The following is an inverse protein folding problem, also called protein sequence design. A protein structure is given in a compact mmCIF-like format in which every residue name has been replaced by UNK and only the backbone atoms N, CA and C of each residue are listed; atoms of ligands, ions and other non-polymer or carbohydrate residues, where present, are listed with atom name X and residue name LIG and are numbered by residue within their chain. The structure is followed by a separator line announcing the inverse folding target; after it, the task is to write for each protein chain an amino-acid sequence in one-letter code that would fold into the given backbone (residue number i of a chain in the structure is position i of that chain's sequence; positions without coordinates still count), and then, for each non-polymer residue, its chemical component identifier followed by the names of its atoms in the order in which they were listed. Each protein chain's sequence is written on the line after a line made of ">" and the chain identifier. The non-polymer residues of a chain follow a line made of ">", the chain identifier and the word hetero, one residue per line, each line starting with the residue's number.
data_IF_145895933123
#
_entry.id   IF_145895933123
#
_cell.length_a   1.000
_cell.length_b   1.000
_cell.length_c   1.000
_cell.angle_alpha   90.00
_cell.angle_beta   90.00
_cell.angle_gamma   90.00
#
_symmetry.space_group_name_H-M   'P 1'
#
loop_
_entity.id
_entity.type
_entity.pdbx_description
1 polymer ?
#
# COMPACT_ATOMS: atom_id res chain seq x y z
N UNK A 1 -7.10 -9.42 -10.70
CA UNK A 1 -6.69 -8.72 -11.98
C UNK A 1 -7.83 -8.34 -13.07
N UNK A 2 -8.40 -9.51 -13.00
CA UNK A 2 -10.15 -9.11 -14.45
C UNK A 2 -10.38 -7.72 -13.71
N UNK A 3 -11.01 -7.25 -12.83
CA UNK A 3 -11.37 -6.09 -12.31
C UNK A 3 -10.19 -4.88 -12.94
N UNK A 4 -9.30 -4.93 -12.56
CA UNK A 4 -8.23 -3.81 -13.14
C UNK A 4 -8.52 -3.98 -14.68
N UNK A 5 -7.91 -4.97 -14.99
CA UNK A 5 -7.88 -5.02 -16.67
C UNK A 5 -8.56 -4.69 -17.35
N UNK A 6 -10.70 -4.56 -16.82
CA UNK A 6 -11.68 -4.44 -18.14
C UNK A 6 -12.30 -3.13 -17.06
N UNK A 7 -11.31 -2.50 -16.19
CA UNK A 7 -12.35 -0.99 -15.87
C UNK A 7 -10.90 0.00 -15.20
N UNK A 8 -9.57 -0.35 -15.04
CA UNK A 8 -9.06 0.55 -14.53
C UNK A 8 -7.83 0.92 -16.22
N UNK A 9 -7.53 2.18 -15.54
CA UNK A 9 -6.67 2.93 -16.74
C UNK A 9 -5.66 3.15 -15.74
N UNK A 10 -4.34 1.86 -16.43
CA UNK A 10 -3.02 2.20 -15.91
C UNK A 10 -2.08 3.31 -16.28
N UNK A 11 -0.89 3.69 -15.92
CA UNK A 11 -0.01 5.13 -16.49
C UNK A 11 0.59 4.42 -17.15
N UNK A 12 1.50 3.28 -17.03
CA UNK A 12 2.00 2.40 -17.59
C UNK A 12 1.63 0.91 -18.24
N UNK A 13 1.56 0.58 -19.30
CA UNK A 13 0.72 -0.73 -19.46
C UNK A 13 2.27 -1.47 -18.76
N UNK A 14 1.77 -2.52 -17.86
CA UNK A 14 1.87 -3.29 -16.95
C UNK A 14 1.20 -5.00 -17.41
N UNK A 15 2.13 -6.07 -17.67
CA UNK A 15 1.73 -7.32 -17.62
C UNK A 15 1.03 -7.73 -16.54
N UNK A 16 0.33 -9.00 -16.12
CA UNK A 16 -0.63 -9.29 -15.01
C UNK A 16 1.03 -10.29 -14.37
N UNK A 17 1.68 -10.81 -14.95
CA UNK A 17 2.59 -10.94 -14.28
C UNK A 17 3.70 -10.70 -13.64
N UNK A 18 3.87 -9.45 -14.11
CA UNK A 18 4.85 -8.27 -13.45
C UNK A 18 3.70 -8.02 -11.99
N UNK A 19 2.75 -7.07 -12.72
CA UNK A 19 1.86 -6.83 -11.26
C UNK A 19 1.98 -7.74 -10.17
N UNK A 20 2.09 -9.29 -10.44
CA UNK A 20 2.23 -10.70 -9.82
C UNK A 20 3.01 -9.63 -9.05
N UNK A 21 4.70 -10.25 -9.75
CA UNK A 21 5.79 -9.96 -9.33
C UNK A 21 5.88 -9.00 -8.42
N UNK A 22 5.89 -7.22 -8.56
CA UNK A 22 5.16 -6.21 -8.00
C UNK A 22 4.86 -6.39 -6.10
N UNK A 23 3.71 -7.24 -6.57
CA UNK A 23 3.03 -7.57 -5.51
C UNK A 23 3.30 -8.65 -4.36
N UNK A 24 4.07 -9.73 -5.24
CA UNK A 24 4.79 -10.52 -4.15
C UNK A 24 6.16 -10.37 -3.61
N UNK A 25 7.11 -9.27 -4.10
CA UNK A 25 8.46 -8.97 -4.20
C UNK A 25 7.82 -7.44 -2.18
N UNK A 26 7.04 -6.92 -2.61
CA UNK A 26 6.00 -5.91 -1.43
C UNK A 26 6.08 -6.91 -0.56
N UNK A 27 5.13 -7.90 -0.53
CA UNK A 27 4.32 -9.07 0.49
C UNK A 27 6.24 -9.59 0.98
N UNK A 28 7.05 -9.67 0.04
CA UNK A 28 8.33 -10.57 0.85
C UNK A 28 8.66 -9.30 1.35
N UNK A 29 9.16 -8.09 1.11
CA UNK A 29 9.56 -6.78 2.33
C UNK A 29 8.91 -6.71 3.23
N UNK A 30 7.75 -7.00 3.28
CA UNK A 30 6.93 -6.70 4.60
C UNK A 30 6.77 -7.70 5.97
N UNK A 31 7.38 -9.07 4.88
CA UNK A 31 7.50 -10.24 6.25
C UNK A 31 9.03 -10.25 6.14
N UNK A 32 10.01 -9.70 5.99
CA UNK A 32 11.22 -9.77 6.03
C UNK A 32 11.84 -9.16 7.91
N UNK A 33 12.19 -9.93 8.77
CA UNK A 33 12.78 -10.00 9.84
C UNK A 33 11.39 -10.20 10.84
N UNK A 34 10.51 -10.77 10.53
CA UNK A 34 9.05 -10.83 11.22
C UNK A 34 9.33 -12.69 11.91
N UNK A 35 9.23 -12.97 13.34
CA UNK A 35 9.58 -14.22 13.55
C UNK A 35 7.97 -14.58 13.80
N UNK A 36 8.40 -16.21 13.01
CA UNK A 36 6.43 -16.58 13.40
C UNK A 36 6.14 -16.77 14.27
N UNK A 37 6.96 -16.41 15.40
CA UNK A 37 5.98 -16.42 17.35
C UNK A 37 5.33 -14.68 17.35
N UNK A 38 5.69 -14.07 16.48
CA UNK A 38 4.80 -12.85 16.40
C UNK A 38 3.51 -12.31 15.58
N UNK A 39 3.46 -12.89 14.24
CA UNK A 39 2.65 -13.09 13.13
C UNK A 39 1.74 -13.41 13.83
N UNK A 40 0.72 -12.82 13.90
CA UNK A 40 -1.12 -13.00 14.03
C UNK A 40 -1.51 -13.57 12.85
N UNK A 41 -2.33 -13.96 12.50
CA UNK A 41 -3.42 -14.47 11.21
C UNK A 41 -4.05 -13.13 11.00
N UNK A 42 -4.35 -12.36 11.45
CA UNK A 42 -4.77 -10.96 11.70
C UNK A 42 -4.20 -10.06 10.64
N UNK A 43 -2.86 -9.88 11.51
CA UNK A 43 -1.86 -9.06 11.01
C UNK A 43 -1.32 -9.19 9.58
N UNK A 44 -1.03 -10.97 9.23
CA UNK A 44 -0.78 -11.46 7.91
C UNK A 44 -1.55 -11.16 6.93
N UNK A 45 -2.93 -11.13 7.53
CA UNK A 45 -4.16 -10.62 6.42
C UNK A 45 -4.30 -9.01 6.10
N UNK A 46 -3.88 -8.51 7.08
CA UNK A 46 -3.55 -6.99 6.61
C UNK A 46 -2.62 -6.83 5.99
N UNK A 47 -1.16 -7.07 6.17
CA UNK A 47 0.47 -6.90 5.50
C UNK A 47 0.10 -8.00 4.11
N UNK A 48 -0.82 -8.83 3.68
CA UNK A 48 -1.35 -9.14 2.34
C UNK A 48 -2.35 -7.84 1.69
N UNK A 49 -3.12 -7.76 2.56
CA UNK A 49 -4.08 -6.51 1.60
C UNK A 49 -3.47 -5.39 1.70
N UNK A 50 -2.59 -4.97 2.51
CA UNK A 50 -1.57 -3.79 1.83
C UNK A 50 -0.92 -3.97 0.86
N UNK A 51 -0.48 -5.00 0.71
CA UNK A 51 1.04 -5.52 -0.48
C UNK A 51 -0.08 -5.54 -1.60
N UNK A 52 -1.20 -6.76 -1.81
CA UNK A 52 -2.25 -6.02 -2.68
C UNK A 52 -2.65 -5.16 -3.48
N UNK A 53 -2.99 -4.03 -2.58
CA UNK A 53 -3.35 -2.54 -3.38
C UNK A 53 -2.24 -2.40 -3.87
N UNK A 54 -0.89 -1.75 -3.45
CA UNK A 54 0.55 -1.49 -3.90
C UNK A 54 0.87 -2.45 -4.94
N UNK A 55 0.93 -3.80 -4.94
CA UNK A 55 1.60 -4.55 -5.67
C UNK A 55 1.12 -4.41 -6.87
N UNK A 56 -0.52 -4.37 -7.22
CA UNK A 56 -1.38 -4.69 -8.01
C UNK A 56 -1.53 -3.69 -8.54
N UNK A 57 -1.93 -2.26 -7.91
CA UNK A 57 -2.29 -0.95 -8.18
C UNK A 57 -1.40 0.51 -7.75
N UNK A 58 0.07 0.24 -7.90
CA UNK A 58 0.98 1.67 -7.94
C UNK A 58 0.37 2.20 -9.07
N UNK A 59 0.73 1.43 -10.43
CA UNK A 59 0.26 1.94 -11.62
C UNK A 59 -0.85 2.93 -12.03
N UNK A 60 -2.38 2.72 -11.47
CA UNK A 60 -3.44 2.79 -11.41
C UNK A 60 -3.57 4.19 -11.58
N UNK A 61 -4.07 5.48 -12.47
CA UNK A 61 -4.24 6.53 -12.65
C UNK A 61 -5.32 7.10 -11.21
N UNK A 62 -5.41 8.29 -11.00
CA UNK A 62 -6.02 8.63 -10.07
C UNK A 62 -7.90 8.52 -9.96
N UNK A 63 -8.29 8.34 -10.78
CA UNK A 63 -9.88 7.57 -11.51
C UNK A 63 -9.97 6.25 -11.31
N UNK A 64 -9.29 5.20 -11.67
CA UNK A 64 -8.94 4.04 -11.63
C UNK A 64 -8.39 3.81 -10.47
N UNK A 65 -7.86 4.30 -9.58
CA UNK A 65 -7.60 4.05 -8.13
C UNK A 65 -9.16 4.52 -7.15
N UNK A 66 -10.15 4.86 -7.41
CA UNK A 66 -11.04 5.58 -6.70
C UNK A 66 -11.95 4.25 -6.73
N UNK A 67 -12.29 4.05 -8.68
CA UNK A 67 -13.06 2.76 -8.83
C UNK A 67 -12.65 1.41 -8.33
N UNK A 68 -10.85 1.16 -7.84
CA UNK A 68 -10.32 -0.39 -7.54
C UNK A 68 -11.11 0.12 -6.15
N UNK A 69 -11.20 1.59 -4.65
CA UNK A 69 -11.19 1.40 -3.83
C UNK A 69 -12.18 1.05 -3.46
N UNK A 70 -13.40 1.42 -4.39
CA UNK A 70 -14.98 0.92 -4.01
C UNK A 70 -14.81 -0.52 -3.83
N UNK A 71 -14.72 -0.74 -5.18
CA UNK A 71 -14.53 -2.31 -5.35
C UNK A 71 -14.08 -3.39 -4.97
N UNK A 72 -12.44 -2.84 -4.14
CA UNK A 72 -11.92 -3.73 -3.10
C UNK A 72 -12.57 -3.39 -1.93
N UNK A 73 -13.29 -2.59 -1.50
CA UNK A 73 -13.47 -2.42 0.08
C UNK A 73 -15.21 -3.40 -0.48
N UNK A 74 -16.02 -3.44 -1.47
CA UNK A 74 -17.02 -4.69 -1.38
C UNK A 74 -16.89 -6.02 -1.10
N UNK A 75 -15.74 -6.11 -2.07
CA UNK A 75 -15.10 -7.76 -1.84
C UNK A 75 -15.02 -7.93 -0.28
N UNK A 76 -13.96 -6.39 0.19
CA UNK A 76 -13.33 -7.18 1.81
C UNK A 76 -14.69 -7.57 2.94
N UNK A 77 -16.16 -6.30 2.54
CA UNK A 77 -17.15 -6.48 3.22
C UNK A 77 -17.84 -7.63 2.81
N UNK A 78 -17.86 -8.31 1.69
CA UNK A 78 -18.32 -9.26 1.21
C UNK A 78 -20.36 -8.99 0.49
N UNK A 79 -19.88 -7.85 0.27
CA UNK A 79 -21.58 -7.48 -0.49
C UNK A 79 -21.66 -7.78 -2.21
N UNK A 80 -20.13 -8.47 -2.72
CA UNK A 80 -20.21 -8.72 -3.90
C UNK A 80 -20.47 -10.60 -4.16
N UNK A 81 -21.87 -10.89 -4.22
CA UNK A 81 -21.91 -12.58 -4.30
C UNK A 81 -21.10 -13.10 -5.06
N UNK A 82 -20.29 -12.85 -6.45
CA UNK A 82 -19.28 -13.29 -7.77
C UNK A 82 -18.32 -13.47 -6.86
N UNK A 83 -18.09 -12.41 -5.80
CA UNK A 83 -16.53 -12.47 -5.20
C UNK A 83 -16.89 -12.92 -3.41
N UNK A 84 -17.44 -14.72 -3.53
CA UNK A 84 -17.45 -14.61 -2.25
C UNK A 84 -16.11 -14.61 -1.17
N UNK A 85 -16.38 -14.01 0.04
CA UNK A 85 -15.33 -13.88 1.53
C UNK A 85 -14.64 -15.17 1.61
N UNK A 86 -13.00 -15.75 1.07
CA UNK A 86 -13.19 -16.38 2.10
C UNK A 86 -13.17 -17.17 3.52
N UNK A 87 -13.74 -18.49 4.29
CA UNK A 87 -13.95 -19.00 5.24
C UNK A 87 -12.74 -18.12 6.08
N UNK A 88 -11.17 -18.30 5.94
CA UNK A 88 -10.26 -17.86 6.66
C UNK A 88 -10.33 -16.65 6.80
N UNK A 89 -10.93 -15.89 5.72
CA UNK A 89 -10.76 -14.30 6.04
C UNK A 89 -11.49 -13.65 7.23
N UNK A 90 -11.17 -13.85 8.44
CA UNK A 90 -11.75 -12.86 9.69
C UNK A 90 -11.73 -11.52 10.14
N UNK A 91 -11.11 -10.62 9.16
CA UNK A 91 -11.50 -9.48 9.29
C UNK A 91 -12.91 -8.37 9.48
N UNK A 92 -12.40 -8.16 11.02
CA UNK A 92 -14.17 -7.25 11.27
C UNK A 92 -13.52 -5.42 10.89
N UNK A 93 -13.96 -5.11 10.77
CA UNK A 93 -14.34 -3.20 9.98
C UNK A 93 -13.72 -2.31 10.69
N UNK A 94 -13.56 -2.85 12.33
CA UNK A 94 -11.91 -2.33 12.63
C UNK A 94 -10.40 -2.42 12.18
N UNK A 95 -10.72 -3.65 11.80
CA UNK A 95 -8.95 -4.10 11.81
C UNK A 95 -9.29 -4.02 10.14
N UNK A 96 -9.62 -3.36 9.10
CA UNK A 96 -10.34 -3.13 7.71
C UNK A 96 -9.31 -1.28 7.42
N UNK A 97 -9.38 -0.74 6.45
CA UNK A 97 -8.63 0.03 5.97
C UNK A 97 -9.96 1.45 6.75
N UNK A 98 -9.35 2.44 7.47
CA UNK A 98 -10.49 3.43 8.30
C UNK A 98 -11.83 3.59 6.97
N UNK A 99 -12.27 4.60 6.94
CA UNK A 99 -14.00 4.62 6.30
C UNK A 99 -13.46 6.08 5.98
N UNK A 100 -12.69 6.72 6.83
CA UNK A 100 -12.27 7.81 6.32
C UNK A 100 -11.37 7.72 5.00
N UNK A 101 -11.40 8.36 4.23
CA UNK A 101 -10.64 8.63 2.29
C UNK A 101 -10.61 7.55 2.35
N UNK A 102 -9.88 6.86 1.15
CA UNK A 102 -9.32 5.61 0.21
C UNK A 102 -8.48 4.80 0.80
N UNK A 103 -8.29 3.56 0.63
CA UNK A 103 -7.52 2.52 0.66
C UNK A 103 -5.69 2.97 -0.01
N UNK A 104 -6.04 4.05 0.06
CA UNK A 104 -4.28 4.69 -0.68
C UNK A 104 -4.06 5.35 0.43
N UNK A 105 -4.34 6.28 0.87
CA UNK A 105 -4.69 7.16 2.27
C UNK A 105 -4.01 6.56 3.41
N UNK A 106 -3.64 4.87 3.48
CA UNK A 106 -3.66 4.51 4.67
C UNK A 106 -2.14 3.31 4.50
N UNK A 107 -1.25 3.09 5.37
CA UNK A 107 -0.09 2.77 5.31
C UNK A 107 -0.41 1.31 6.88
N UNK A 108 -0.57 0.08 6.68
CA UNK A 108 -0.07 -0.82 7.86
C UNK A 108 0.92 -0.66 8.17
N UNK A 109 0.82 0.17 9.54
CA UNK A 109 2.10 -0.02 10.49
C UNK A 109 2.10 -1.61 11.59
N UNK A 110 3.14 -2.20 10.82
CA UNK A 110 3.74 -3.53 11.62
C UNK A 110 3.90 -3.48 13.29
N UNK A 111 4.24 -2.33 13.73
CA UNK A 111 4.23 -2.27 15.35
C UNK A 111 2.74 -2.40 16.31
N UNK A 112 3.29 -2.85 17.48
CA UNK A 112 2.13 -3.01 18.51
C UNK A 112 1.06 -4.08 17.76
N UNK A 113 1.58 -5.16 17.06
CA UNK A 113 0.28 -5.94 16.37
C UNK A 113 -0.36 -5.67 15.28
N UNK A 114 0.02 -4.55 15.04
CA UNK A 114 -0.22 -3.75 13.63
C UNK A 114 -1.45 -2.83 13.39
N UNK A 115 -1.44 -2.00 12.94
CA UNK A 115 -2.50 -0.67 12.64
C UNK A 115 -2.75 -0.35 11.26
N UNK A 116 -3.70 0.13 10.88
CA UNK A 116 -3.90 0.75 9.89
C UNK A 116 -3.52 3.03 10.12
N UNK A 117 -2.68 3.47 9.91
CA UNK A 117 -2.23 4.88 10.22
C UNK A 117 -2.34 5.32 8.76
N UNK A 118 -2.41 6.81 8.92
CA UNK A 118 -2.40 7.62 7.34
C UNK A 118 -0.92 7.85 7.20
N UNK A 119 -0.47 8.22 5.84
CA UNK A 119 0.75 8.25 5.35
C UNK A 119 1.82 9.66 6.43
N UNK A 120 1.30 10.41 6.58
CA UNK A 120 1.36 11.63 7.48
C UNK A 120 2.13 11.11 9.18
N UNK A 121 1.54 10.45 9.44
CA UNK A 121 1.77 9.79 10.94
C UNK A 121 2.55 8.86 10.70
N UNK A 122 3.08 8.24 9.57
CA UNK A 122 4.38 7.40 9.79
C UNK A 122 5.71 7.85 9.58
N UNK A 123 5.59 9.54 10.12
CA UNK A 123 6.92 10.16 10.56
C UNK A 123 7.91 9.49 11.53
N UNK A 124 8.38 8.98 11.57
CA UNK A 124 10.04 9.11 12.26
C UNK A 124 10.48 11.14 11.84
N UNK A 125 10.03 11.31 12.86
CA UNK A 125 10.54 12.71 12.92
C UNK A 125 11.79 13.18 12.15
N UNK A 126 11.49 13.73 11.07
CA UNK A 126 12.96 14.60 10.28
C UNK A 126 13.68 15.57 11.31
N UNK A 127 14.56 15.02 11.42
CA UNK A 127 15.51 16.11 11.92
C UNK A 127 15.21 17.23 11.49
N UNK A 128 14.93 17.68 13.13
CA UNK A 128 15.10 19.30 12.58
C UNK A 128 15.69 19.88 12.38
N UNK A 129 15.53 20.30 10.73
CA UNK A 129 16.31 20.84 9.71
C UNK A 129 16.79 22.40 10.08
N UNK A 130 17.92 22.49 11.74
CA UNK A 130 19.14 23.63 11.73
C UNK A 130 19.64 24.09 10.46
N UNK A 131 19.08 25.09 9.59
CA UNK A 131 19.72 25.65 8.78
C UNK A 131 20.09 24.77 7.55
N UNK A 132 19.39 25.21 6.23
CA UNK A 132 19.86 25.25 5.03
C UNK A 132 18.65 25.73 3.94
N UNK A 133 18.94 26.57 2.75
CA UNK A 133 17.95 27.18 2.07
C UNK A 133 16.75 26.48 1.73
N UNK A 134 15.61 27.31 1.70
CA UNK A 134 14.29 27.17 1.53
C UNK A 134 13.56 26.57 0.63
N UNK A 135 14.67 26.82 -0.59
CA UNK A 135 14.43 25.88 -2.01
C UNK A 135 15.20 24.29 -1.88
N UNK A 136 15.33 23.61 -0.67
CA UNK A 136 16.32 22.34 -0.35
C UNK A 136 14.73 21.78 0.39
N UNK A 137 14.09 22.25 0.62
CA UNK A 137 12.94 21.97 1.40
C UNK A 137 11.81 21.04 1.46
N UNK A 138 12.41 19.68 1.36
CA UNK A 138 10.98 18.79 0.71
C UNK A 138 9.73 19.13 1.65
N UNK A 139 8.68 19.57 1.64
CA UNK A 139 7.57 19.15 2.31
C UNK A 139 7.34 18.06 2.51
N UNK A 140 7.36 17.65 3.84
CA UNK A 140 6.23 16.45 3.92
C UNK A 140 4.67 16.00 3.52
N UNK A 141 4.34 15.42 1.83
CA UNK A 141 3.21 15.37 2.24
C UNK A 141 2.83 13.79 1.86
N UNK A 142 1.56 13.49 1.90
CA UNK A 142 1.22 11.91 1.66
C UNK A 142 1.94 11.61 0.28
N UNK A 143 2.54 12.23 -0.56
CA UNK A 143 3.21 11.85 -1.53
C UNK A 143 4.55 11.40 -1.64
N UNK A 144 5.05 12.45 -0.74
CA UNK A 144 6.49 12.54 -0.18
C UNK A 144 6.63 11.30 1.02
N UNK A 145 5.83 10.70 1.28
CA UNK A 145 5.82 9.83 2.71
C UNK A 145 5.56 8.99 1.92
N UNK A 146 4.73 8.16 1.51
CA UNK A 146 4.61 6.99 0.29
C UNK A 146 6.40 6.65 -0.36
N UNK A 147 6.36 7.78 -1.40
CA UNK A 147 7.94 7.72 -1.82
C UNK A 147 9.10 7.65 -1.44
N UNK A 148 8.91 7.79 -0.52
CA UNK A 148 10.31 7.88 0.97
C UNK A 148 10.24 6.40 1.27
N UNK A 149 8.62 5.79 1.81
CA UNK A 149 8.48 4.75 2.37
C UNK A 149 8.92 3.87 1.00
N UNK A 150 8.36 3.57 0.09
CA UNK A 150 8.76 2.29 -1.01
C UNK A 150 10.04 2.18 -1.33
N UNK A 151 10.56 3.62 -1.47
CA UNK A 151 12.48 3.72 -1.44
C UNK A 151 13.00 3.28 -0.48
N UNK A 152 12.82 3.23 1.07
CA UNK A 152 13.60 2.56 2.06
C UNK A 152 12.93 1.47 2.25
N UNK A 153 12.08 0.98 2.01
CA UNK A 153 11.38 -0.75 1.94
C UNK A 153 12.65 -1.47 1.26
N UNK A 154 12.24 -1.29 -0.14
CA UNK A 154 12.87 -1.66 -1.11
C UNK A 154 14.43 -1.58 -1.62
N UNK A 155 15.05 -0.29 -1.41
CA UNK A 155 16.50 -0.27 -1.04
C UNK A 155 17.02 -1.31 0.27
N UNK A 156 16.41 -1.22 1.36
CA UNK A 156 16.58 -2.42 2.09
C UNK A 156 16.90 -3.49 1.71
N UNK A 157 16.33 -4.12 1.13
CA UNK A 157 16.00 -5.19 -0.08
C UNK A 157 17.16 -5.58 -1.41
N UNK A 158 17.95 -4.64 -1.66
CA UNK A 158 17.82 -4.42 -3.02
C UNK A 158 17.27 -4.44 -4.27
N UNK A 159 16.20 -4.22 -4.16
CA UNK A 159 15.16 -4.53 -5.07
C UNK A 159 15.52 -2.79 -5.81
N UNK A 160 15.66 -2.76 -7.08
CA UNK A 160 15.00 -1.54 -8.07
C UNK A 160 13.72 -1.40 -8.40
N UNK A 161 13.66 0.13 -7.96
CA UNK A 161 12.50 0.80 -7.88
C UNK A 161 12.17 1.90 -9.00
N UNK A 162 11.40 2.14 -10.19
CA UNK A 162 11.13 3.05 -10.66
C UNK A 162 10.11 4.12 -10.26
N UNK A 163 10.40 5.49 -10.19
CA UNK A 163 9.63 6.26 -9.73
C UNK A 163 9.18 7.40 -11.54
N UNK A 164 7.95 7.59 -11.74
CA UNK A 164 7.74 7.94 -12.70
C UNK A 164 6.19 9.45 -12.54
N UNK A 165 6.43 9.97 -12.85
CA UNK A 165 5.95 11.57 -12.69
C UNK A 165 6.24 12.29 -14.25
N UNK A 166 5.68 13.98 -14.17
CA UNK A 166 5.85 14.77 -14.92
C UNK A 166 7.33 15.22 -14.48
N UNK A 167 8.17 15.94 -15.37
CA UNK A 167 9.36 16.44 -15.11
C UNK A 167 8.95 18.09 -14.31
N UNK A 168 9.36 18.14 -12.96
CA UNK A 168 8.91 19.19 -12.01
C UNK A 168 8.88 18.63 -10.66
#
# INVERSE_FOLDING_TARGET
>A
LTFIHHHCKLFIETSELHLFHSFTRLMTCMLEGESQSGVSTQWLQCVFLFSLIWGLGSTLTGDSRKLFDTFYRSILVGELEEYPKPVKFKLNKHQLFPEKGTVWDWIYDKKNNGCWVSWLDTSDKTPQITSTKVTELIIQTDETARQRYFLRTYLGMKIPILFIGPTG
#
